data_IF_281379319999
#
_entry.id   IF_281379319999
#
_cell.length_a   1.000
_cell.length_b   1.000
_cell.length_c   1.000
_cell.angle_alpha   90.00
_cell.angle_beta   90.00
_cell.angle_gamma   90.00
#
_symmetry.space_group_name_H-M   'P 1'
#
loop_
_entity.id
_entity.type
_entity.pdbx_description
1 polymer ?
#
# COMPACT_ATOMS: atom_id res chain seq x y z
N UNK A 1 -66.00 53.93 24.50
CA UNK A 1 -66.24 53.29 23.35
C UNK A 1 -65.36 53.12 22.50
N UNK A 2 -64.20 51.73 22.39
CA UNK A 2 -64.53 51.19 21.15
C UNK A 2 -63.84 52.14 20.18
N UNK A 3 -63.41 51.34 18.99
CA UNK A 3 -62.35 50.84 18.57
C UNK A 3 -61.52 50.78 17.18
N UNK A 4 -60.28 50.44 17.25
CA UNK A 4 -60.06 49.60 15.65
C UNK A 4 -59.96 50.29 14.59
N UNK A 5 -58.93 49.87 13.79
CA UNK A 5 -57.79 49.46 13.20
C UNK A 5 -57.45 49.26 11.63
N UNK A 6 -56.17 49.54 11.14
CA UNK A 6 -55.68 49.37 10.14
C UNK A 6 -56.20 50.37 8.91
N UNK A 7 -55.23 50.33 8.05
CA UNK A 7 -54.52 48.96 7.32
C UNK A 7 -53.11 49.68 6.85
N UNK A 8 -51.71 49.42 7.63
CA UNK A 8 -50.32 49.89 6.99
C UNK A 8 -49.76 48.46 7.21
N UNK A 9 -49.97 47.57 6.15
CA UNK A 9 -49.20 45.98 6.28
C UNK A 9 -49.69 45.77 4.96
N UNK A 10 -48.60 45.61 4.57
CA UNK A 10 -48.60 45.41 2.58
C UNK A 10 -47.45 45.49 2.10
N UNK A 11 -46.29 45.45 2.27
CA UNK A 11 -45.03 45.20 1.92
C UNK A 11 -43.64 45.38 3.18
N UNK A 12 -43.88 44.58 3.58
CA UNK A 12 -42.92 43.61 4.45
C UNK A 12 -42.97 42.53 5.00
N UNK A 13 -43.04 41.56 4.03
CA UNK A 13 -42.68 40.04 4.70
C UNK A 13 -41.89 39.23 3.27
N UNK A 14 -41.01 39.30 3.08
CA UNK A 14 -40.48 38.19 2.03
C UNK A 14 -38.47 38.39 2.24
N UNK A 15 -38.07 39.12 3.18
CA UNK A 15 -36.77 38.97 3.00
C UNK A 15 -35.81 38.00 4.37
N UNK A 16 -36.70 37.26 4.99
CA UNK A 16 -36.67 36.59 6.10
C UNK A 16 -36.28 34.86 5.95
N UNK A 17 -36.55 34.30 4.95
CA UNK A 17 -36.63 33.20 4.42
C UNK A 17 -35.43 32.45 3.84
N UNK A 18 -34.30 33.49 3.82
CA UNK A 18 -32.92 32.74 3.28
C UNK A 18 -32.03 32.81 4.51
N UNK A 19 -32.13 31.87 5.50
CA UNK A 19 -31.08 31.20 6.11
C UNK A 19 -30.11 30.61 5.47
N UNK A 20 -29.49 31.05 4.48
CA UNK A 20 -28.54 29.62 4.15
C UNK A 20 -27.51 29.72 5.43
N UNK A 21 -27.62 28.98 6.00
CA UNK A 21 -26.75 28.35 6.58
C UNK A 21 -25.91 27.75 5.75
N UNK A 22 -25.16 28.27 5.17
CA UNK A 22 -23.93 27.61 4.94
C UNK A 22 -23.33 27.27 6.62
N UNK A 23 -23.35 25.97 6.67
CA UNK A 23 -22.52 25.45 7.93
C UNK A 23 -21.25 25.42 6.98
N UNK A 24 -20.57 26.39 7.47
CA UNK A 24 -19.26 26.43 7.76
C UNK A 24 -18.94 25.57 8.60
N UNK A 25 -18.45 24.10 7.35
CA UNK A 25 -17.43 22.78 8.18
C UNK A 25 -16.25 23.89 8.91
N UNK A 26 -16.75 23.35 10.04
CA UNK A 26 -15.62 24.09 11.15
C UNK A 26 -14.56 23.35 11.33
N UNK A 27 -13.42 23.38 10.59
CA UNK A 27 -12.45 22.07 10.89
C UNK A 27 -11.46 22.60 12.03
N UNK A 28 -11.31 21.74 12.96
CA UNK A 28 -10.18 21.74 13.94
C UNK A 28 -9.16 21.38 14.18
N UNK A 29 -8.35 21.67 14.58
CA UNK A 29 -6.39 21.51 14.84
C UNK A 29 -6.74 19.87 15.23
N UNK A 30 -6.36 18.89 14.68
CA UNK A 30 -6.40 17.34 15.52
C UNK A 30 -5.53 17.55 15.47
N UNK A 31 -4.28 17.53 15.33
CA UNK A 31 -2.64 16.98 15.73
C UNK A 31 -1.41 18.64 15.33
N UNK A 32 -0.56 18.61 15.90
CA UNK A 32 0.33 19.51 15.33
C UNK A 32 1.91 19.17 15.80
N UNK A 33 2.42 18.97 15.24
CA UNK A 33 3.69 17.53 15.97
C UNK A 33 4.65 17.44 14.76
N UNK A 34 5.80 17.06 15.48
CA UNK A 34 6.57 16.36 14.84
C UNK A 34 6.53 14.45 14.65
N UNK A 35 6.83 13.91 13.24
CA UNK A 35 6.77 13.10 12.38
C UNK A 35 8.35 12.20 11.84
N UNK A 36 8.84 11.74 12.12
CA UNK A 36 10.01 11.27 11.53
C UNK A 36 10.22 10.17 10.46
N UNK A 37 10.77 10.03 9.75
CA UNK A 37 10.66 8.77 8.40
C UNK A 37 10.18 7.58 8.94
N UNK A 38 9.06 7.30 8.53
CA UNK A 38 8.86 5.84 8.71
C UNK A 38 7.42 5.72 9.61
N UNK A 39 7.45 7.01 10.38
CA UNK A 39 6.14 7.12 11.61
C UNK A 39 4.65 7.63 11.09
N UNK A 40 4.17 7.36 11.66
CA UNK A 40 2.71 7.75 11.63
C UNK A 40 1.65 8.28 12.26
N UNK A 41 0.31 8.83 12.46
CA UNK A 41 -0.55 9.43 12.81
C UNK A 41 -1.68 9.03 12.89
N UNK A 42 -2.53 8.39 13.22
CA UNK A 42 -3.87 8.06 13.71
C UNK A 42 -5.03 9.33 13.78
N UNK A 43 -6.07 9.84 12.49
CA UNK A 43 -6.81 10.67 12.29
C UNK A 43 -7.59 10.12 12.14
N UNK A 44 -8.65 10.41 12.87
CA UNK A 44 -9.83 9.84 12.56
C UNK A 44 -9.87 8.31 12.38
N UNK A 45 -10.33 8.61 10.73
CA UNK A 45 -10.39 6.81 9.88
C UNK A 45 -9.01 6.88 8.95
N UNK A 46 -7.88 8.09 9.52
CA UNK A 46 -7.22 7.91 8.30
C UNK A 46 -5.81 7.65 9.07
N UNK A 47 -5.06 6.99 8.53
CA UNK A 47 -3.54 6.43 9.16
C UNK A 47 -2.69 7.90 8.13
N UNK A 48 -1.86 8.61 8.71
CA UNK A 48 -1.49 9.58 8.01
C UNK A 48 0.44 8.87 8.25
N UNK A 49 0.88 8.94 6.96
CA UNK A 49 2.50 7.94 7.61
C UNK A 49 3.31 9.14 6.37
N UNK A 50 4.54 9.57 7.47
CA UNK A 50 5.51 10.01 6.85
C UNK A 50 6.80 9.39 6.19
N UNK A 51 6.05 8.50 4.22
CA UNK A 51 7.04 7.79 3.88
C UNK A 51 8.18 8.15 3.89
N UNK A 52 8.69 9.20 2.97
CA UNK A 52 10.06 9.89 2.69
C UNK A 52 10.31 10.99 2.87
N UNK A 53 11.25 11.46 3.38
CA UNK A 53 11.79 13.01 2.96
C UNK A 53 13.16 13.02 1.96
N UNK A 54 13.20 13.43 1.16
CA UNK A 54 14.19 13.81 -0.09
C UNK A 54 14.40 15.35 -0.25
N UNK A 55 15.88 15.46 -0.73
CA UNK A 55 16.28 16.75 -1.22
C UNK A 55 15.49 16.85 -2.71
N UNK A 56 15.75 18.61 -2.39
CA UNK A 56 15.08 18.92 -3.71
C UNK A 56 15.09 20.36 -3.82
N UNK A 57 15.15 20.52 -5.13
CA UNK A 57 15.16 21.97 -5.97
C UNK A 57 13.96 22.89 -5.42
N UNK A 58 14.10 23.70 -4.51
CA UNK A 58 13.04 24.30 -3.99
C UNK A 58 12.49 25.67 -5.44
N UNK A 59 11.31 26.03 -5.07
CA UNK A 59 10.63 27.55 -6.53
C UNK A 59 11.56 28.47 -6.38
N UNK A 60 12.12 28.93 -5.20
CA UNK A 60 13.19 30.26 -5.49
C UNK A 60 14.87 29.46 -5.77
N UNK A 61 14.64 28.23 -5.83
CA UNK A 61 16.36 27.89 -6.90
C UNK A 61 17.06 27.26 -5.51
N UNK A 62 17.16 27.38 -4.49
CA UNK A 62 17.60 26.92 -3.09
C UNK A 62 17.31 25.32 -3.40
N UNK A 63 18.30 24.36 -2.55
CA UNK A 63 18.36 23.03 -1.87
C UNK A 63 17.46 23.61 -0.51
N UNK A 64 16.21 22.12 -0.43
CA UNK A 64 15.58 22.73 0.52
C UNK A 64 14.91 20.54 0.48
N UNK A 65 14.17 20.59 1.68
CA UNK A 65 13.53 18.72 1.53
C UNK A 65 12.14 19.40 1.23
N UNK A 66 11.41 18.32 0.74
CA UNK A 66 10.00 17.88 0.46
C UNK A 66 9.70 16.58 1.15
N UNK A 67 8.60 16.58 2.12
CA UNK A 67 8.11 15.12 2.52
C UNK A 67 6.87 14.23 1.95
N UNK A 68 7.30 13.18 1.49
CA UNK A 68 6.16 12.63 0.85
C UNK A 68 5.40 11.56 2.20
N UNK A 69 4.09 12.06 2.26
CA UNK A 69 3.08 11.92 3.28
C UNK A 69 2.22 10.85 2.63
N UNK A 70 1.82 9.89 3.12
CA UNK A 70 0.93 8.59 2.52
C UNK A 70 -0.62 8.84 3.21
N UNK A 71 -1.62 8.96 2.74
CA UNK A 71 -2.84 8.68 3.69
C UNK A 71 -3.81 7.89 3.22
N UNK A 72 -3.85 6.51 4.12
CA UNK A 72 -4.49 5.35 3.99
C UNK A 72 -5.47 5.42 5.00
N UNK A 73 -6.88 4.98 4.00
CA UNK A 73 -8.01 4.97 4.65
C UNK A 73 -8.84 2.80 3.76
N UNK A 74 -8.74 2.37 5.02
CA UNK A 74 -9.74 1.52 4.61
C UNK A 74 -8.49 0.54 4.15
N UNK A 75 -7.13 0.27 4.42
CA UNK A 75 -5.74 0.14 4.14
C UNK A 75 -5.83 0.54 2.48
N UNK A 76 -5.84 1.25 2.09
CA UNK A 76 -5.56 2.18 0.60
C UNK A 76 -5.01 3.51 0.64
N UNK A 77 -4.29 3.63 -0.05
CA UNK A 77 -3.64 5.15 0.20
C UNK A 77 -4.93 5.99 -0.74
N UNK A 78 -5.33 7.25 -0.40
CA UNK A 78 -6.03 8.47 -1.12
C UNK A 78 -5.78 9.49 -1.63
N UNK A 79 -4.20 9.44 -1.41
CA UNK A 79 -3.85 10.48 -1.85
C UNK A 79 -2.83 10.44 -2.64
N UNK A 80 -2.94 8.79 -3.92
CA UNK A 80 -2.14 8.62 -4.67
C UNK A 80 -2.91 8.81 -5.98
N UNK A 81 -2.12 9.18 -6.70
CA UNK A 81 -2.34 9.66 -8.49
C UNK A 81 -1.63 8.83 -9.23
N UNK A 82 -2.38 8.35 -9.77
CA UNK A 82 -1.97 6.47 -10.39
C UNK A 82 -0.97 6.99 -11.90
N UNK A 83 0.16 7.01 -11.46
CA UNK A 83 0.68 7.23 -13.36
C UNK A 83 0.69 6.03 -14.15
N UNK A 84 0.36 5.78 -15.21
CA UNK A 84 0.49 4.63 -15.82
C UNK A 84 1.56 3.99 -16.98
N UNK A 85 2.46 3.58 -17.50
CA UNK A 85 3.44 3.24 -17.94
C UNK A 85 3.14 1.72 -19.03
N UNK A 86 3.17 2.05 -20.29
CA UNK A 86 3.00 1.22 -21.20
C UNK A 86 4.42 0.32 -21.26
N UNK A 87 4.49 -1.25 -20.61
CA UNK A 87 5.86 -1.75 -20.72
C UNK A 87 5.32 -3.14 -21.87
N UNK A 88 6.41 -3.72 -22.39
CA UNK A 88 6.48 -4.59 -23.15
C UNK A 88 5.68 -5.90 -22.49
N UNK A 89 4.73 -6.57 -23.05
CA UNK A 89 4.33 -7.57 -22.41
C UNK A 89 4.84 -9.00 -23.20
N UNK A 90 5.87 -9.64 -22.00
CA UNK A 90 6.33 -11.12 -22.59
C UNK A 90 5.23 -11.79 -22.90
N UNK A 91 3.99 -12.26 -23.19
CA UNK A 91 2.87 -13.31 -23.01
C UNK A 91 2.61 -12.67 -24.60
N UNK A 92 2.18 -11.19 -25.34
CA UNK A 92 2.15 -10.49 -26.47
C UNK A 92 3.41 -10.84 -26.82
N UNK A 93 4.31 -10.70 -26.70
CA UNK A 93 5.40 -10.73 -27.71
C UNK A 93 5.74 -12.20 -28.14
N UNK A 94 5.85 -12.86 -27.27
CA UNK A 94 5.98 -14.44 -27.26
C UNK A 94 5.16 -15.06 -28.23
N UNK A 95 3.78 -14.66 -28.14
CA UNK A 95 2.74 -14.79 -29.20
C UNK A 95 2.57 -14.31 -30.37
N UNK A 96 3.26 -13.18 -30.86
CA UNK A 96 3.39 -12.39 -32.34
C UNK A 96 4.77 -13.25 -32.86
N UNK A 97 5.45 -13.92 -31.90
CA UNK A 97 6.93 -14.68 -32.21
C UNK A 97 6.23 -15.79 -32.36
N UNK A 98 5.19 -16.19 -32.91
CA UNK A 98 4.64 -17.45 -33.05
C UNK A 98 3.90 -16.83 -34.82
N UNK A 99 3.83 -15.91 -34.91
CA UNK A 99 3.19 -15.22 -36.32
C UNK A 99 4.59 -15.48 -37.55
N UNK A 100 4.20 -16.21 -37.95
CA UNK A 100 5.42 -16.56 -39.35
C UNK A 100 5.42 -15.51 -40.29
N UNK A 101 4.49 -14.71 -40.59
CA UNK A 101 4.29 -13.34 -41.27
C UNK A 101 5.28 -12.33 -40.29
N UNK A 102 4.83 -12.29 -39.10
CA UNK A 102 5.62 -11.41 -38.22
C UNK A 102 7.13 -11.35 -38.04
N UNK A 103 7.39 -13.16 -38.20
CA UNK A 103 9.24 -13.44 -38.04
C UNK A 103 9.21 -13.69 -39.30
N UNK A 104 8.72 -13.90 -40.34
CA UNK A 104 9.87 -13.09 -41.95
C UNK A 104 9.86 -11.70 -41.96
N UNK A 105 9.29 -10.96 -41.40
CA UNK A 105 9.19 -9.46 -41.17
C UNK A 105 10.16 -9.03 -40.40
N UNK A 106 10.44 -9.56 -39.16
CA UNK A 106 11.07 -8.96 -37.70
C UNK A 106 12.87 -9.95 -39.14
N UNK A 107 12.82 -10.81 -39.61
CA UNK A 107 13.91 -11.35 -40.12
C UNK A 107 14.57 -10.34 -41.06
N UNK A 108 13.99 -10.20 -42.48
CA UNK A 108 14.06 -8.96 -43.25
C UNK A 108 14.70 -7.61 -42.24
N UNK A 109 13.89 -7.02 -41.07
CA UNK A 109 14.19 -5.75 -40.45
C UNK A 109 15.63 -5.71 -40.11
N UNK A 110 16.22 -7.43 -39.38
CA UNK A 110 17.55 -7.77 -39.09
C UNK A 110 18.40 -7.60 -40.42
N UNK A 111 17.97 -7.40 -41.64
CA UNK A 111 18.83 -7.65 -42.64
C UNK A 111 18.69 -9.14 -42.97
N UNK A 112 18.33 -10.13 -42.63
CA UNK A 112 18.04 -11.58 -42.85
C UNK A 112 17.49 -11.62 -44.32
N UNK A 113 17.90 -12.52 -45.38
CA UNK A 113 16.93 -13.28 -46.53
C UNK A 113 15.83 -14.45 -46.42
N UNK A 114 14.91 -14.21 -46.02
CA UNK A 114 13.90 -14.97 -45.70
C UNK A 114 13.61 -16.02 -46.09
N UNK A 115 13.81 -16.12 -47.27
CA UNK A 115 13.95 -16.83 -48.71
C UNK A 115 14.93 -18.02 -49.05
N UNK A 116 16.22 -17.28 -48.02
CA UNK A 116 17.16 -18.44 -48.22
C UNK A 116 16.99 -19.45 -47.44
N UNK A 117 17.37 -20.52 -47.10
CA UNK A 117 17.47 -21.72 -45.98
C UNK A 117 18.62 -21.43 -44.85
N UNK A 118 19.58 -20.96 -45.78
CA UNK A 118 20.78 -20.83 -44.47
C UNK A 118 20.23 -19.62 -43.88
N UNK A 119 20.07 -18.71 -44.43
CA UNK A 119 19.58 -17.26 -43.46
C UNK A 119 18.62 -17.52 -42.55
N UNK A 120 17.52 -17.50 -43.52
CA UNK A 120 16.42 -18.23 -42.59
C UNK A 120 16.64 -19.38 -40.75
N UNK A 121 17.94 -20.03 -41.22
CA UNK A 121 18.80 -20.73 -40.15
C UNK A 121 18.60 -19.93 -38.98
N UNK A 122 19.80 -19.41 -39.23
CA UNK A 122 21.05 -18.22 -38.85
C UNK A 122 19.93 -17.21 -37.96
N UNK A 123 18.88 -16.55 -38.63
CA UNK A 123 17.98 -16.11 -37.71
C UNK A 123 17.05 -17.03 -36.70
N UNK A 124 16.81 -18.15 -37.14
CA UNK A 124 15.70 -18.93 -35.89
C UNK A 124 17.35 -19.00 -34.83
N UNK A 125 18.20 -19.56 -35.00
CA UNK A 125 19.99 -19.59 -34.27
C UNK A 125 19.31 -17.71 -33.57
N UNK A 126 19.40 -16.80 -34.22
CA UNK A 126 19.70 -15.79 -33.32
C UNK A 126 18.32 -15.56 -32.26
N UNK A 127 17.19 -16.06 -33.02
CA UNK A 127 16.19 -15.93 -32.02
C UNK A 127 16.24 -16.59 -30.58
N UNK A 128 16.98 -17.74 -30.91
CA UNK A 128 17.15 -18.54 -30.02
C UNK A 128 18.25 -18.74 -28.81
N UNK A 129 19.15 -17.66 -29.16
CA UNK A 129 20.01 -17.66 -28.32
C UNK A 129 20.44 -15.59 -27.92
N UNK A 130 19.41 -15.04 -28.56
CA UNK A 130 19.44 -13.66 -27.88
C UNK A 130 18.90 -13.33 -26.67
N UNK A 131 19.52 -12.33 -26.14
CA UNK A 131 18.88 -11.97 -24.93
C UNK A 131 17.16 -11.09 -25.30
N UNK A 132 16.82 -11.24 -23.89
CA UNK A 132 15.61 -10.97 -24.22
C UNK A 132 15.58 -8.89 -24.38
N UNK A 133 16.69 -8.24 -24.30
CA UNK A 133 16.24 -7.17 -24.65
C UNK A 133 16.81 -6.64 -26.21
N UNK A 134 17.69 -7.78 -26.82
CA UNK A 134 17.68 -7.67 -28.08
C UNK A 134 16.46 -8.84 -28.95
N UNK A 135 15.80 -9.22 -28.39
CA UNK A 135 14.61 -9.87 -28.93
C UNK A 135 13.51 -8.19 -28.84
N UNK A 136 13.33 -7.58 -27.96
CA UNK A 136 12.49 -6.55 -27.84
C UNK A 136 12.33 -5.71 -28.79
N UNK A 137 14.24 -5.18 -28.64
CA UNK A 137 14.99 -4.15 -29.73
C UNK A 137 14.12 -4.71 -31.22
N UNK A 138 14.49 -5.77 -31.21
CA UNK A 138 13.67 -6.40 -32.95
C UNK A 138 12.77 -6.01 -33.04
N UNK A 139 11.63 -6.82 -31.93
CA UNK A 139 10.14 -6.33 -32.16
C UNK A 139 9.72 -4.99 -32.28
N UNK A 140 10.50 -3.99 -31.60
CA UNK A 140 10.11 -2.47 -31.46
C UNK A 140 10.02 -2.14 -32.91
N UNK A 141 11.65 -2.51 -33.46
CA UNK A 141 12.13 -2.38 -34.74
C UNK A 141 10.81 -2.55 -35.84
N UNK A 142 10.80 -3.73 -35.62
CA UNK A 142 9.92 -4.69 -36.81
C UNK A 142 8.80 -3.46 -36.69
N UNK A 143 7.85 -3.73 -36.02
CA UNK A 143 6.86 -2.70 -35.81
C UNK A 143 6.77 -1.09 -35.98
N UNK A 144 7.90 -0.69 -36.21
CA UNK A 144 7.99 0.51 -36.40
C UNK A 144 8.26 0.83 -38.36
N UNK A 145 9.32 -0.50 -38.83
CA UNK A 145 9.30 -0.35 -40.09
C UNK A 145 8.17 -0.86 -40.84
N UNK A 146 7.58 -1.96 -40.38
CA UNK A 146 6.08 -2.71 -41.17
C UNK A 146 5.25 -2.34 -41.09
N UNK A 147 4.66 -1.30 -40.95
CA UNK A 147 3.30 -0.88 -40.90
C UNK A 147 2.29 -1.48 -41.15
N UNK A 148 2.21 -1.98 -42.16
CA UNK A 148 1.22 -3.25 -43.56
C UNK A 148 0.61 -4.22 -42.61
N UNK A 149 1.85 -4.94 -41.60
CA UNK A 149 1.43 -5.78 -40.70
C UNK A 149 0.20 -5.29 -39.50
N UNK A 150 -0.18 -4.25 -39.63
CA UNK A 150 -1.33 -3.65 -38.40
C UNK A 150 -1.19 -3.99 -37.69
N UNK A 151 -0.10 -3.90 -37.07
CA UNK A 151 0.22 -4.06 -35.49
C UNK A 151 1.12 -3.03 -34.43
N UNK A 152 0.26 -2.09 -33.60
CA UNK A 152 0.27 -1.64 -32.98
C UNK A 152 1.54 -1.83 -32.01
N UNK A 153 2.04 -0.55 -31.21
CA UNK A 153 2.94 -0.65 -29.37
C UNK A 153 1.77 -1.22 -28.88
N UNK A 154 0.45 -0.98 -29.03
CA UNK A 154 -0.14 -0.80 -28.02
C UNK A 154 -0.65 -2.79 -28.11
N UNK A 155 -0.62 -3.73 -29.17
CA UNK A 155 -0.47 -4.96 -29.20
C UNK A 155 0.55 -5.49 -28.51
N UNK A 156 1.89 -5.09 -28.38
CA UNK A 156 2.77 -5.96 -27.48
C UNK A 156 2.84 -5.21 -26.74
N UNK A 157 2.51 -4.28 -25.78
CA UNK A 157 2.22 -3.71 -24.13
C UNK A 157 1.36 -3.69 -23.38
N UNK A 158 1.62 -3.96 -22.20
CA UNK A 158 0.37 -3.97 -21.17
C UNK A 158 0.88 -2.49 -20.35
N UNK A 159 -0.28 -2.17 -20.02
CA UNK A 159 -0.33 -0.54 -18.68
C UNK A 159 -0.29 -1.35 -17.52
N UNK A 160 0.88 -0.61 -16.69
CA UNK A 160 1.52 -0.88 -15.56
C UNK A 160 0.83 0.74 -14.91
N UNK A 161 0.20 0.55 -13.67
CA UNK A 161 0.07 1.86 -12.72
C UNK A 161 0.30 1.84 -11.46
N UNK A 162 1.52 2.76 -11.40
CA UNK A 162 1.93 2.74 -9.89
C UNK A 162 1.41 4.02 -9.32
N UNK A 163 1.15 3.80 -8.14
CA UNK A 163 1.27 5.06 -7.43
C UNK A 163 2.12 6.08 -6.97
N UNK A 164 1.77 7.39 -7.49
CA UNK A 164 2.62 8.68 -7.36
C UNK A 164 2.41 9.26 -6.29
N UNK A 165 3.06 9.87 -4.65
CA UNK A 165 2.72 10.18 -4.19
C UNK A 165 2.78 12.03 -4.35
N UNK A 166 2.25 13.07 -4.42
CA UNK A 166 2.30 14.30 -4.00
C UNK A 166 3.37 14.51 -2.64
N UNK A 167 4.61 15.15 -2.94
CA UNK A 167 5.09 15.77 -1.97
C UNK A 167 5.20 17.19 -1.68
N UNK A 168 5.14 17.34 -0.64
CA UNK A 168 5.03 18.73 0.30
C UNK A 168 6.30 19.23 0.99
N UNK A 169 6.75 20.57 0.68
CA UNK A 169 7.45 21.38 0.98
C UNK A 169 6.91 22.01 2.11
N UNK A 170 8.02 23.13 2.90
CA UNK A 170 7.74 23.60 4.07
C UNK A 170 6.26 24.81 3.61
N UNK A 171 5.16 24.65 4.32
CA UNK A 171 4.04 25.44 4.53
C UNK A 171 3.38 24.88 2.91
N UNK A 172 3.96 24.25 2.56
CA UNK A 172 3.05 23.23 1.48
C UNK A 172 1.89 22.37 2.25
N UNK A 173 0.68 22.12 1.36
CA UNK A 173 -0.54 21.49 1.90
C UNK A 173 -0.94 20.46 1.29
N UNK A 174 -1.86 19.68 1.81
CA UNK A 174 -1.99 18.78 1.22
C UNK A 174 -3.86 18.50 1.37
N UNK A 175 -4.57 18.79 0.76
CA UNK A 175 -6.30 18.83 0.81
C UNK A 175 -7.08 17.50 0.67
N UNK A 176 -7.84 16.80 1.01
CA UNK A 176 -8.81 15.93 0.42
C UNK A 176 -9.78 15.91 0.86
N UNK A 177 -11.23 15.40 0.21
CA UNK A 177 -12.16 14.91 1.05
C UNK A 177 -12.29 13.78 1.29
N UNK A 178 -12.84 13.57 2.71
CA UNK A 178 -12.70 11.80 3.31
C UNK A 178 -14.20 11.91 3.46
N UNK A 179 -15.20 10.70 3.11
CA UNK A 179 -16.46 10.88 3.33
C UNK A 179 -17.37 11.76 3.48
N UNK A 180 -17.19 13.01 2.65
CA UNK A 180 -17.58 14.55 2.65
C UNK A 180 -17.07 15.18 3.34
N UNK A 181 -16.14 14.67 4.16
CA UNK A 181 -15.30 15.85 5.11
C UNK A 181 -14.22 16.65 4.51
N UNK A 182 -13.65 17.73 4.84
CA UNK A 182 -12.28 18.23 4.18
C UNK A 182 -11.67 18.23 5.40
N UNK A 183 -10.41 17.52 5.04
CA UNK A 183 -8.81 17.37 5.96
C UNK A 183 -7.86 17.78 4.96
N UNK A 184 -6.72 18.34 6.09
CA UNK A 184 -6.11 18.97 5.39
C UNK A 184 -4.63 18.59 6.17
N UNK A 185 -3.54 18.81 5.52
CA UNK A 185 -2.69 18.34 6.41
C UNK A 185 -1.53 19.31 5.71
N UNK A 186 -0.68 19.80 6.67
CA UNK A 186 0.35 21.04 6.14
C UNK A 186 1.54 20.71 6.87
N UNK A 187 2.63 20.70 5.92
CA UNK A 187 4.03 20.56 6.48
C UNK A 187 4.51 21.95 6.70
N UNK A 188 4.56 22.06 7.96
CA UNK A 188 4.92 23.67 8.59
C UNK A 188 6.89 23.28 8.67
N UNK A 189 6.97 22.27 8.62
CA UNK A 189 8.57 22.63 8.78
C UNK A 189 9.01 21.21 8.14
N UNK A 190 10.93 20.88 7.27
CA UNK A 190 10.55 19.78 6.63
C UNK A 190 12.29 19.62 6.78
N UNK A 191 12.61 18.87 7.46
CA UNK A 191 14.11 18.36 7.47
C UNK A 191 14.47 16.96 7.11
N UNK A 192 15.84 17.09 7.09
CA UNK A 192 16.54 15.42 6.44
C UNK A 192 15.42 14.44 6.76
N UNK A 193 15.45 14.24 8.36
CA UNK A 193 14.62 12.97 8.77
C UNK A 193 13.55 12.85 9.29
N UNK A 194 12.87 14.04 9.11
CA UNK A 194 11.23 14.69 9.85
C UNK A 194 10.96 15.44 8.67
N UNK A 195 9.25 15.69 9.18
CA UNK A 195 8.67 17.06 9.33
C UNK A 195 7.68 16.86 10.41
N UNK A 196 7.84 18.70 10.69
CA UNK A 196 6.37 19.13 11.53
C UNK A 196 5.38 19.48 10.62
N UNK A 197 4.27 18.31 11.04
CA UNK A 197 3.11 18.49 10.38
C UNK A 197 1.92 19.26 10.89
N UNK A 198 1.09 19.79 10.53
CA UNK A 198 -0.19 20.04 11.09
C UNK A 198 -1.57 19.92 10.31
N UNK A 199 -2.36 18.90 11.41
CA UNK A 199 -3.66 18.09 10.76
C UNK A 199 -5.02 18.99 11.06
N UNK A 200 -5.69 19.37 10.34
CA UNK A 200 -6.84 19.96 10.56
C UNK A 200 -7.93 18.64 9.90
N UNK A 201 -9.26 18.66 10.54
CA UNK A 201 -10.58 17.98 9.95
C UNK A 201 -11.61 18.05 10.44
N UNK A 202 -12.28 17.31 10.72
CA UNK A 202 -13.63 17.36 11.37
C UNK A 202 -13.41 17.51 12.92
N UNK A 203 -14.30 18.32 13.75
CA UNK A 203 -14.50 18.66 15.12
C UNK A 203 -15.05 17.17 15.88
N UNK A 204 -15.24 16.16 15.44
CA UNK A 204 -15.61 15.15 16.17
C UNK A 204 -14.23 14.10 16.05
N UNK A 205 -13.48 14.35 15.18
CA UNK A 205 -12.22 13.33 15.05
C UNK A 205 -11.04 13.61 16.04
N UNK A 206 -10.31 12.89 16.47
CA UNK A 206 -9.00 13.15 17.11
C UNK A 206 -8.29 11.98 16.33
N UNK A 207 -7.12 12.83 16.93
CA UNK A 207 -5.56 12.29 16.68
C UNK A 207 -4.61 11.47 17.58
N UNK A 208 -3.84 10.46 17.28
CA UNK A 208 -3.06 9.60 17.97
C UNK A 208 -2.38 9.18 17.47
N UNK A 209 -0.95 9.70 17.91
CA UNK A 209 0.19 8.78 17.53
C UNK A 209 0.13 7.53 18.16
N UNK A 210 0.57 6.37 17.17
CA UNK A 210 0.68 5.03 17.76
C UNK A 210 1.92 5.17 18.79
N UNK A 211 1.83 4.98 20.00
CA UNK A 211 3.44 4.47 20.69
C UNK A 211 3.82 3.49 20.15
N UNK A 212 2.67 2.42 20.09
CA UNK A 212 3.65 1.29 19.09
C UNK A 212 2.16 0.22 18.34
N UNK A 213 3.45 -0.07 17.07
CA UNK A 213 2.40 -0.65 16.13
C UNK A 213 3.02 -2.18 15.45
N UNK A 214 2.72 -3.57 16.18
CA UNK A 214 2.99 -4.54 15.67
C UNK A 214 2.88 -5.05 14.51
N UNK A 215 2.96 -5.17 13.55
CA UNK A 215 2.71 -6.21 12.30
C UNK A 215 3.63 -7.59 12.48
N UNK A 216 2.98 -8.60 11.66
CA UNK A 216 3.42 -9.67 11.91
C UNK A 216 3.28 -10.98 10.33
N UNK A 217 4.13 -11.34 10.43
CA UNK A 217 4.59 -11.71 9.11
C UNK A 217 4.82 -13.74 9.93
N UNK A 218 4.33 -14.61 8.86
CA UNK A 218 5.21 -16.28 8.99
C UNK A 218 5.76 -16.84 8.14
N UNK A 219 6.64 -17.30 8.19
CA UNK A 219 7.30 -18.52 7.48
C UNK A 219 7.47 -19.64 8.26
N UNK A 220 7.04 -20.40 7.38
CA UNK A 220 6.92 -22.15 7.44
C UNK A 220 7.18 -22.68 6.59
N UNK A 221 7.43 -24.18 6.57
CA UNK A 221 7.71 -25.38 5.89
C UNK A 221 6.74 -25.20 4.90
N UNK A 222 6.77 -25.47 3.06
CA UNK A 222 5.69 -25.83 2.29
C UNK A 222 5.44 -26.78 2.43
N UNK A 223 5.50 -28.18 2.87
CA UNK A 223 5.29 -29.78 2.81
C UNK A 223 5.95 -29.93 4.28
N UNK A 224 5.43 -30.96 4.58
CA UNK A 224 5.66 -31.56 6.03
C UNK A 224 5.10 -33.10 6.24
N UNK A 225 5.66 -33.60 6.53
CA UNK A 225 5.44 -35.31 6.90
C UNK A 225 4.93 -35.98 8.03
N UNK A 226 4.15 -36.61 8.48
CA UNK A 226 3.85 -36.96 9.58
C UNK A 226 4.63 -37.44 10.52
N UNK A 227 4.87 -37.52 11.39
CA UNK A 227 6.49 -37.30 12.31
C UNK A 227 7.37 -36.54 12.26
N UNK A 228 7.26 -35.70 11.19
CA UNK A 228 8.76 -34.48 11.37
C UNK A 228 8.60 -32.95 12.06
N UNK A 229 9.49 -33.08 12.51
CA UNK A 229 9.51 -31.95 13.67
C UNK A 229 10.08 -30.76 12.29
N UNK A 230 9.06 -29.81 12.78
CA UNK A 230 9.32 -28.70 11.97
C UNK A 230 9.69 -27.36 12.80
N UNK A 231 9.94 -26.50 11.97
CA UNK A 231 10.42 -24.33 12.70
C UNK A 231 9.52 -24.15 12.27
N UNK A 232 8.61 -23.25 12.43
CA UNK A 232 7.49 -21.98 12.31
C UNK A 232 8.37 -20.56 13.08
N UNK A 233 8.73 -19.44 11.95
CA UNK A 233 9.36 -18.23 12.15
C UNK A 233 8.01 -17.02 12.39
N UNK A 234 7.66 -17.22 13.61
CA UNK A 234 7.00 -16.17 13.66
C UNK A 234 7.83 -14.36 13.53
N UNK A 235 7.24 -13.70 12.50
CA UNK A 235 8.44 -12.09 12.48
C UNK A 235 7.46 -11.02 13.33
N UNK A 236 8.02 -10.24 14.05
CA UNK A 236 7.04 -8.72 14.83
C UNK A 236 8.03 -7.66 14.20
N UNK A 237 7.34 -7.13 13.79
CA UNK A 237 7.79 -5.47 13.43
C UNK A 237 7.36 -4.60 14.67
N UNK A 238 7.82 -3.78 15.01
CA UNK A 238 7.18 -2.73 15.80
C UNK A 238 7.35 -1.76 14.43
N UNK A 239 6.39 -0.90 13.93
CA UNK A 239 6.23 0.07 13.10
C UNK A 239 6.08 1.16 13.58
N UNK A 240 5.68 1.30 14.95
CA UNK A 240 5.70 2.38 15.60
C UNK A 240 7.18 3.45 16.38
N UNK A 241 6.75 4.39 16.85
CA UNK A 241 8.30 5.32 17.25
C UNK A 241 9.03 4.80 18.58
N UNK A 242 7.95 4.23 19.74
CA UNK A 242 8.17 3.61 20.98
C UNK A 242 7.88 2.29 21.18
N UNK A 243 8.33 1.96 22.36
CA UNK A 243 8.54 0.65 22.60
C UNK A 243 6.90 -0.10 22.47
N UNK A 244 6.60 -1.00 22.21
CA UNK A 244 5.51 -2.37 22.24
C UNK A 244 5.72 -2.93 23.71
N UNK A 245 5.32 -2.98 24.91
CA UNK A 245 5.95 -3.67 26.06
C UNK A 245 4.72 -4.70 25.47
N UNK A 246 5.22 -6.10 26.91
CA UNK A 246 4.30 -7.16 27.06
C UNK A 246 3.58 -8.24 26.19
N UNK A 247 3.94 -8.11 24.66
CA UNK A 247 3.61 -8.60 23.45
C UNK A 247 3.69 -10.36 24.27
N UNK A 248 1.99 -10.88 23.34
CA UNK A 248 2.34 -12.24 23.89
C UNK A 248 1.79 -12.64 22.58
N UNK A 249 2.24 -13.34 21.72
CA UNK A 249 2.23 -14.31 20.77
C UNK A 249 1.60 -15.96 20.95
N UNK A 250 0.85 -16.14 20.42
CA UNK A 250 0.33 -17.37 20.75
C UNK A 250 -0.01 -17.50 19.18
N UNK A 251 0.23 -19.14 18.50
CA UNK A 251 0.61 -19.76 17.59
C UNK A 251 -0.39 -20.74 17.28
N UNK A 252 -1.36 -20.76 16.64
CA UNK A 252 -2.79 -21.47 17.10
C UNK A 252 -2.88 -22.03 15.21
N UNK A 253 -3.20 -23.38 15.08
CA UNK A 253 -3.46 -23.97 14.04
C UNK A 253 -4.66 -23.96 13.64
N UNK A 254 -5.83 -23.10 14.26
CA UNK A 254 -7.22 -23.01 13.98
C UNK A 254 -7.53 -21.33 13.52
N UNK A 255 -8.56 -21.34 12.94
CA UNK A 255 -8.90 -19.87 12.56
C UNK A 255 -9.80 -19.24 14.16
N UNK A 256 -9.30 -18.84 14.97
CA UNK A 256 -9.92 -17.95 15.90
C UNK A 256 -10.94 -17.10 15.57
N UNK A 257 -12.13 -17.53 16.12
CA UNK A 257 -13.37 -16.45 15.94
C UNK A 257 -13.07 -15.74 17.15
N UNK A 258 -12.26 -14.53 16.60
CA UNK A 258 -12.20 -13.68 18.00
C UNK A 258 -13.75 -12.93 18.12
N UNK A 259 -14.71 -13.55 19.11
CA UNK A 259 -15.35 -12.38 20.11
C UNK A 259 -15.83 -13.16 20.84
N UNK A 260 -14.74 -12.85 21.78
CA UNK A 260 -15.02 -12.93 23.48
C UNK A 260 -14.23 -11.81 24.13
N UNK A 261 -15.03 -10.82 24.93
CA UNK A 261 -14.90 -10.21 26.24
C UNK A 261 -13.89 -10.93 27.69
N UNK A 262 -13.40 -11.83 26.89
CA UNK A 262 -12.76 -12.53 28.52
C UNK A 262 -10.66 -12.16 28.47
N UNK A 263 -10.51 -12.23 29.54
CA UNK A 263 -9.28 -11.76 29.65
C UNK A 263 -8.31 -13.04 28.68
N UNK A 264 -7.02 -12.35 28.43
CA UNK A 264 -6.22 -12.61 27.85
C UNK A 264 -5.34 -14.09 28.54
N UNK A 265 -5.63 -13.86 29.18
CA UNK A 265 -4.94 -15.34 30.25
C UNK A 265 -5.96 -16.57 30.12
N UNK A 266 -7.09 -16.45 29.95
CA UNK A 266 -8.04 -17.62 30.08
C UNK A 266 -8.31 -18.05 28.80
N UNK A 267 -7.91 -17.38 27.55
CA UNK A 267 -7.56 -17.47 26.09
C UNK A 267 -6.28 -18.40 25.81
N UNK A 268 -5.24 -18.12 26.50
CA UNK A 268 -4.02 -18.99 26.37
C UNK A 268 -4.33 -20.39 27.04
N UNK A 269 -4.86 -20.29 28.42
CA UNK A 269 -5.39 -21.43 29.58
C UNK A 269 -6.34 -22.31 28.66
N UNK A 270 -7.11 -21.91 27.93
CA UNK A 270 -8.32 -22.54 27.07
C UNK A 270 -7.91 -23.02 25.88
N UNK A 271 -6.78 -22.66 25.32
CA UNK A 271 -6.10 -23.28 24.00
C UNK A 271 -4.97 -24.54 24.61
N UNK A 272 -4.19 -24.38 25.80
CA UNK A 272 -3.66 -25.16 26.19
C UNK A 272 -4.66 -26.46 26.76
N UNK A 273 -5.69 -26.18 27.03
CA UNK A 273 -6.33 -27.22 28.08
C UNK A 273 -7.60 -28.31 26.87
N UNK A 274 -7.79 -27.30 25.66
CA UNK A 274 -9.01 -28.09 24.66
C UNK A 274 -8.02 -29.03 24.50
N UNK A 275 -8.42 -30.14 24.68
CA UNK A 275 -8.05 -32.09 23.90
C UNK A 275 -8.28 -31.84 22.43
N UNK A 276 -8.45 -30.62 21.92
CA UNK A 276 -8.37 -30.78 20.48
C UNK A 276 -6.95 -30.18 19.75
N UNK A 277 -6.28 -29.70 20.48
CA UNK A 277 -4.75 -29.45 19.81
C UNK A 277 -4.00 -30.65 19.02
N UNK A 278 -4.34 -32.08 19.28
CA UNK A 278 -4.33 -33.41 18.74
C UNK A 278 -4.78 -33.29 17.07
N UNK A 279 -4.57 -32.11 16.31
CA UNK A 279 -4.91 -32.76 14.96
C UNK A 279 -4.05 -32.53 13.97
N UNK A 280 -3.02 -32.13 13.75
CA UNK A 280 -2.18 -32.36 12.89
C UNK A 280 -0.49 -31.75 13.23
N UNK A 281 -0.66 -30.87 14.35
CA UNK A 281 1.01 -30.26 14.42
C UNK A 281 0.78 -30.37 16.14
N UNK A 282 1.63 -30.83 16.73
CA UNK A 282 1.64 -30.84 18.14
C UNK A 282 3.26 -30.07 18.82
N UNK A 283 3.51 -28.97 19.75
CA UNK A 283 4.01 -28.51 20.04
C UNK A 283 5.04 -29.07 21.01
N UNK A 284 6.12 -28.80 20.55
CA UNK A 284 7.44 -29.72 21.06
C UNK A 284 7.77 -28.80 22.65
N UNK A 285 7.89 -27.15 22.19
CA UNK A 285 7.97 -26.53 23.41
C UNK A 285 6.63 -25.84 24.20
N UNK A 286 6.10 -24.58 23.55
CA UNK A 286 5.33 -23.91 24.16
C UNK A 286 4.60 -23.12 22.60
N UNK A 287 3.19 -23.41 22.01
CA UNK A 287 2.85 -22.47 21.43
C UNK A 287 2.88 -21.00 21.94
N UNK A 288 2.54 -20.86 23.06
CA UNK A 288 2.77 -19.20 23.58
C UNK A 288 4.48 -18.69 23.73
N UNK A 289 4.80 -17.60 23.05
CA UNK A 289 6.22 -16.83 23.56
C UNK A 289 5.33 -15.35 24.11
N UNK A 290 6.06 -15.14 25.12
CA UNK A 290 6.05 -13.81 25.90
C UNK A 290 7.49 -12.69 24.92
N UNK A 291 7.38 -11.59 24.70
CA UNK A 291 8.26 -10.32 24.36
C UNK A 291 8.39 -9.75 25.34
N UNK A 292 9.55 -9.01 26.07
CA UNK A 292 9.04 -8.19 27.02
C UNK A 292 8.95 -6.66 26.60
N UNK A 293 9.65 -6.56 25.66
CA UNK A 293 9.17 -5.47 24.83
C UNK A 293 9.83 -5.51 23.15
N UNK A 294 9.75 -4.61 22.35
CA UNK A 294 10.22 -4.28 21.05
C UNK A 294 9.76 -3.03 20.97
N UNK A 295 11.75 -2.85 20.81
CA UNK A 295 11.60 -1.01 20.15
C UNK A 295 11.33 -0.65 19.31
N UNK A 296 10.81 1.21 18.99
CA UNK A 296 10.26 1.76 17.84
C UNK A 296 11.33 1.08 16.43
N UNK A 297 10.82 0.90 15.50
CA UNK A 297 11.27 0.27 14.36
C UNK A 297 11.67 -1.24 14.20
N UNK A 298 12.17 -1.99 15.79
CA UNK A 298 12.49 -3.32 15.52
C UNK A 298 11.97 -4.14 15.55
N UNK A 299 12.43 -5.68 14.46
CA UNK A 299 12.02 -6.37 13.94
C UNK A 299 12.75 -7.59 15.15
N UNK A 300 11.68 -8.55 15.48
CA UNK A 300 12.05 -9.87 16.27
C UNK A 300 11.71 -10.74 15.47
N UNK A 301 12.52 -12.13 15.80
CA UNK A 301 11.76 -13.22 15.33
C UNK A 301 11.57 -14.77 16.17
N UNK A 302 10.60 -14.59 16.34
CA UNK A 302 10.27 -15.74 17.21
C UNK A 302 10.05 -17.18 16.54
N UNK A 303 10.78 -18.16 17.08
CA UNK A 303 10.53 -19.47 16.37
C UNK A 303 9.63 -20.29 17.39
N UNK A 304 9.03 -21.45 16.28
CA UNK A 304 7.97 -22.30 17.33
C UNK A 304 8.50 -23.62 16.49
N UNK A 305 8.59 -24.73 17.61
CA UNK A 305 8.75 -26.14 17.24
C UNK A 305 7.58 -26.81 17.33
N UNK A 306 7.52 -27.52 16.32
CA UNK A 306 6.20 -28.21 16.36
C UNK A 306 6.56 -30.21 15.48
N UNK A 307 6.00 -30.95 16.12
CA UNK A 307 6.12 -32.30 15.58
C UNK A 307 4.58 -32.42 15.26
N UNK A 308 4.75 -32.96 13.89
CA UNK A 308 3.14 -33.61 13.24
C UNK A 308 2.80 -34.34 13.27
N UNK A 309 2.03 -34.34 13.77
CA UNK A 309 0.68 -35.77 14.49
C UNK A 309 1.46 -37.09 13.70
N UNK A 310 2.00 -38.40 14.01
CA UNK A 310 2.40 -39.35 13.06
C UNK A 310 0.97 -40.50 12.52
N UNK A 311 -0.39 -39.87 13.39
CA UNK A 311 -1.37 -40.28 13.16
C UNK A 311 -2.48 -39.51 12.20
N UNK A 312 -1.54 -38.31 11.77
CA UNK A 312 -2.30 -37.36 10.68
C UNK A 312 -2.42 -37.38 9.28
#
# INVERSE_FOLDING_TARGET
>A
MKKELGILLGLVVLSSMFNFNVAMTQSSLLFEGYLDKGESVFVGPLIVHLARVQQAMLDDGSLGYKAMVVIIKDGKPINANYTSIKIPDPQKIQHLLTNTTFLNAMGETLGYNMTNPLQYTQFLMWLGTASQEEIGEAVFKTIQEHPELGITLEDITRTISFPTFQQIGENETISLNVDGEKVTITALQVYPNGAKLSISGPPGWKASTLPAYITTWVEAPKSVKPGDEITIKVHLKNEGALEARYVTVILSPMMLNMNSNGSNEALAQTLSQSGLVQSVLLPVDSATKYVEYIEGKEEKVLEFHFKVNENA
#
